data_IF_891713353236
#
_entry.id   IF_891713353236
#
_cell.length_a   1.000
_cell.length_b   1.000
_cell.length_c   1.000
_cell.angle_alpha   90.00
_cell.angle_beta   90.00
_cell.angle_gamma   90.00
#
_symmetry.space_group_name_H-M   'P 1'
#
loop_
_entity.id
_entity.type
_entity.pdbx_description
1 polymer ?
#
# COMPACT_ATOMS: atom_id res chain seq x y z
N UNK A 1 10.56 -10.88 6.66
CA UNK A 1 10.61 -10.78 5.87
C UNK A 1 9.36 -10.81 5.19
N UNK A 2 8.03 -10.34 5.66
CA UNK A 2 6.63 -10.80 5.64
C UNK A 2 6.05 -9.84 4.16
N UNK A 3 5.65 -10.69 3.49
CA UNK A 3 4.83 -10.13 2.51
C UNK A 3 3.59 -10.33 2.43
N UNK A 4 2.64 -9.60 2.19
CA UNK A 4 1.10 -9.56 2.22
C UNK A 4 0.08 -9.47 0.87
N UNK A 5 -0.56 -10.23 0.17
CA UNK A 5 -1.05 -9.58 -0.87
C UNK A 5 -2.24 -9.05 -0.52
N UNK A 6 -3.03 -8.44 -1.02
CA UNK A 6 -4.57 -7.73 -0.83
C UNK A 6 -4.78 -7.11 -2.05
N UNK A 7 -6.38 -6.67 -1.89
CA UNK A 7 -7.33 -5.03 -2.66
C UNK A 7 -6.67 -4.17 -1.72
N UNK A 8 -6.25 -3.22 -2.39
CA UNK A 8 -5.83 -1.92 -1.85
C UNK A 8 -7.15 -1.44 -0.92
N UNK A 9 -8.30 -1.15 -1.80
CA UNK A 9 -9.15 -1.09 -1.07
C UNK A 9 -10.82 -2.10 -0.73
N UNK A 10 -11.02 -1.94 0.37
CA UNK A 10 -12.71 -2.70 0.06
C UNK A 10 -13.30 -2.60 -1.04
N UNK A 11 -14.72 -3.24 -1.47
CA UNK A 11 -15.71 -3.10 -1.86
C UNK A 11 -16.25 -2.00 -2.24
N UNK A 12 -16.73 -1.06 -1.45
CA UNK A 12 -17.12 0.03 -1.14
C UNK A 12 -15.97 1.12 -0.98
N UNK A 13 -14.60 1.07 -1.67
CA UNK A 13 -14.07 2.38 -1.69
C UNK A 13 -12.99 2.55 -0.77
N UNK A 14 -13.57 1.89 0.53
CA UNK A 14 -12.56 2.36 1.66
C UNK A 14 -10.98 2.02 1.56
N UNK A 15 -10.30 2.34 2.15
CA UNK A 15 -8.59 2.32 2.34
C UNK A 15 -8.18 1.13 3.65
N UNK A 16 -7.41 -0.17 2.73
CA UNK A 16 -7.21 -0.77 3.48
C UNK A 16 -5.88 -0.77 4.21
N UNK A 17 -5.46 0.78 3.79
CA UNK A 17 -3.70 0.79 4.10
C UNK A 17 -4.37 1.99 5.16
N UNK A 18 -4.43 1.66 6.12
CA UNK A 18 -4.61 2.69 7.45
C UNK A 18 -3.78 2.88 8.48
N UNK A 19 -3.94 4.33 9.08
CA UNK A 19 -2.68 4.76 9.68
C UNK A 19 -2.60 4.00 11.36
N UNK A 20 -3.83 3.24 11.71
CA UNK A 20 -4.03 1.78 12.19
C UNK A 20 -5.23 1.11 12.07
N UNK A 21 -4.48 -0.36 12.63
CA UNK A 21 -5.52 -1.27 12.68
C UNK A 21 -7.04 -0.76 13.33
N UNK A 22 -8.27 -0.95 12.41
CA UNK A 22 -9.54 -0.97 13.31
C UNK A 22 -9.38 -2.54 13.35
N UNK A 23 -9.32 -3.65 13.26
CA UNK A 23 -9.40 -4.66 13.40
C UNK A 23 -8.39 -5.65 14.05
N UNK A 24 -8.69 -6.37 15.26
CA UNK A 24 -7.30 -6.89 15.97
C UNK A 24 -6.20 -7.71 15.34
N UNK A 25 -5.54 -7.42 15.85
CA UNK A 25 -4.03 -7.54 15.46
C UNK A 25 -3.71 -8.38 14.96
N UNK A 26 -3.52 -9.47 14.13
CA UNK A 26 -3.01 -11.25 13.79
C UNK A 26 -1.68 -10.97 14.27
N UNK A 27 -0.50 -9.61 13.78
CA UNK A 27 0.65 -9.81 14.60
C UNK A 27 1.03 -7.99 14.16
N UNK A 28 1.89 -7.85 15.04
CA UNK A 28 2.02 -6.23 15.25
C UNK A 28 3.60 -6.22 14.60
N UNK A 29 4.10 -5.15 13.60
CA UNK A 29 5.32 -4.77 12.70
C UNK A 29 6.16 -5.70 12.28
N UNK A 30 5.16 -6.73 11.87
CA UNK A 30 5.97 -8.55 10.89
C UNK A 30 5.19 -7.75 9.52
N UNK A 31 4.55 -6.95 9.01
CA UNK A 31 4.71 -7.12 7.76
C UNK A 31 5.63 -6.01 6.97
N UNK A 32 6.55 -6.05 6.15
CA UNK A 32 7.52 -5.45 5.91
C UNK A 32 6.99 -4.94 4.14
N UNK A 33 6.24 -5.72 3.39
CA UNK A 33 5.87 -5.36 2.19
C UNK A 33 4.49 -5.32 1.93
N UNK A 34 3.67 -4.96 1.16
CA UNK A 34 2.49 -4.81 0.50
C UNK A 34 2.12 -4.99 -0.63
N UNK A 35 1.67 -6.01 -1.40
CA UNK A 35 1.28 -5.73 -2.78
C UNK A 35 -0.30 -5.99 -3.07
N UNK A 36 -0.42 -5.16 -3.67
CA UNK A 36 -1.94 -4.87 -4.21
C UNK A 36 -2.27 -5.09 -5.55
N UNK A 37 -3.83 -4.60 -6.03
CA UNK A 37 -4.11 -4.36 -7.22
C UNK A 37 -3.43 -3.10 -8.08
N UNK A 38 -3.15 -2.07 -6.97
CA UNK A 38 -2.47 -0.89 -7.23
C UNK A 38 -1.44 -0.33 -7.22
N UNK A 39 -0.31 -1.52 -6.06
CA UNK A 39 0.84 -0.88 -6.30
C UNK A 39 1.60 -1.79 -5.46
N UNK A 40 2.93 -1.49 -5.54
CA UNK A 40 3.74 -2.46 -4.52
C UNK A 40 4.15 -1.49 -3.61
N UNK A 41 4.08 -1.74 -2.14
CA UNK A 41 4.79 -0.71 -0.74
C UNK A 41 5.05 -1.24 -0.34
N UNK A 42 6.64 -1.31 0.57
CA UNK A 42 7.07 -0.92 1.53
C UNK A 42 7.09 -0.49 2.89
N UNK A 43 6.73 -0.89 4.15
CA UNK A 43 6.80 -0.68 5.34
C UNK A 43 7.94 -0.21 5.83
N UNK A 44 8.28 0.95 6.41
CA UNK A 44 9.63 2.11 6.82
C UNK A 44 8.99 2.66 7.89
N UNK A 45 9.36 2.97 9.49
CA UNK A 45 9.13 3.78 9.82
C UNK A 45 7.50 4.52 10.01
N UNK A 46 6.57 3.55 10.02
CA UNK A 46 5.16 3.78 10.06
C UNK A 46 4.54 4.16 9.22
N UNK A 47 5.44 4.37 7.88
CA UNK A 47 4.92 4.72 6.40
C UNK A 47 4.64 3.84 5.84
N UNK A 48 4.24 4.12 4.64
CA UNK A 48 3.74 2.63 3.36
C UNK A 48 4.65 3.89 2.07
N UNK A 49 5.81 3.06 1.69
CA UNK A 49 6.77 3.69 0.82
C UNK A 49 6.68 2.77 -0.38
N UNK A 50 5.14 3.87 -1.36
CA UNK A 50 5.46 3.61 -2.80
C UNK A 50 6.39 3.18 -3.50
N UNK A 51 6.92 1.85 -4.41
CA UNK A 51 7.96 1.10 -4.89
C UNK A 51 7.81 1.58 -5.99
N UNK A 52 6.69 0.80 -6.76
CA UNK A 52 5.90 0.14 -7.70
C UNK A 52 4.25 0.60 -8.35
N UNK A 53 4.05 1.34 -9.09
CA UNK A 53 2.64 1.37 -9.40
C UNK A 53 2.09 0.16 -10.63
N UNK A 54 0.81 -0.22 -10.81
CA UNK A 54 0.33 -1.34 -11.44
C UNK A 54 0.11 -0.53 -12.85
N UNK A 55 0.15 -1.24 -13.80
CA UNK A 55 0.06 -0.87 -15.00
C UNK A 55 -1.35 -0.35 -15.73
N UNK A 56 -1.31 1.29 -16.18
CA UNK A 56 -2.30 2.10 -16.40
C UNK A 56 -2.83 3.14 -14.74
N UNK A 57 -2.20 2.53 -13.28
CA UNK A 57 -2.80 2.92 -12.17
C UNK A 57 -1.90 4.51 -12.18
N UNK A 58 -2.58 5.33 -12.09
CA UNK A 58 -1.94 6.79 -11.34
C UNK A 58 -1.54 6.91 -10.23
N UNK A 59 -0.26 7.96 -9.86
CA UNK A 59 0.07 8.27 -8.24
C UNK A 59 -1.19 8.84 -7.40
N UNK A 60 -1.90 9.94 -8.47
CA UNK A 60 -2.67 9.91 -7.66
C UNK A 60 -4.20 9.34 -7.26
N UNK A 61 -4.07 8.44 -7.69
CA UNK A 61 -4.99 7.03 -7.38
C UNK A 61 -5.02 6.35 -6.33
N UNK A 62 -3.37 5.53 -6.20
CA UNK A 62 -2.98 5.40 -4.99
C UNK A 62 -2.98 6.19 -3.58
N UNK A 63 -2.71 7.46 -4.15
CA UNK A 63 -2.68 8.76 -2.72
C UNK A 63 -4.01 8.68 -2.47
N UNK A 64 -4.96 8.77 -3.59
CA UNK A 64 -6.68 9.22 -2.72
C UNK A 64 -7.36 7.79 -2.21
N UNK A 65 -6.69 6.45 -2.35
CA UNK A 65 -7.15 5.04 -2.02
C UNK A 65 -6.31 4.62 -1.10
N UNK A 66 -4.92 5.21 0.13
CA UNK A 66 -4.28 5.05 0.70
C UNK A 66 -4.60 6.30 2.06
N UNK A 67 -5.47 5.54 2.76
CA UNK A 67 -5.57 6.34 4.22
C UNK A 67 -4.52 6.68 5.50
N UNK A 68 -3.43 5.73 5.35
CA UNK A 68 -2.07 5.69 6.02
C UNK A 68 -1.06 6.78 5.54
N UNK A 69 0.01 6.65 6.25
CA UNK A 69 0.97 7.79 5.99
C UNK A 69 1.90 7.65 4.47
N UNK A 70 1.59 8.00 3.46
CA UNK A 70 2.27 7.41 2.09
C UNK A 70 3.29 8.55 2.18
N UNK A 71 4.63 7.84 1.43
CA UNK A 71 5.76 8.46 1.01
C UNK A 71 5.85 8.18 -0.74
N UNK A 72 5.79 9.20 -1.49
CA UNK A 72 5.97 8.97 -2.48
C UNK A 72 7.05 9.40 -3.43
N UNK A 73 7.86 8.71 -3.58
CA UNK A 73 9.24 9.26 -4.40
C UNK A 73 9.36 9.83 -5.70
N UNK A 74 10.15 10.50 -6.02
CA UNK A 74 10.14 11.50 -6.86
C UNK A 74 10.37 10.29 -8.92
N UNK A 75 10.23 9.46 -8.59
CA UNK A 75 10.40 8.38 -9.76
C UNK A 75 9.69 7.16 -8.79
N UNK A 76 8.53 6.68 -9.63
CA UNK A 76 7.40 5.44 -9.49
C UNK A 76 7.58 4.78 -10.46
N UNK A 77 8.14 3.66 -11.06
CA UNK A 77 8.19 2.91 -11.97
C UNK A 77 6.84 2.31 -12.61
N UNK A 78 6.36 1.61 -13.41
CA UNK A 78 5.50 0.87 -13.51
C UNK A 78 5.38 0.09 -13.66
N UNK A 79 5.40 -1.49 -12.64
CA UNK A 79 4.86 -2.87 -12.68
C UNK A 79 5.77 -3.63 -13.94
N UNK A 80 6.57 -4.28 -14.43
CA UNK A 80 6.42 -5.32 -15.63
C UNK A 80 6.56 -6.27 -15.23
N UNK A 81 5.57 -7.53 -16.04
CA UNK A 81 5.61 -8.83 -16.25
C UNK A 81 6.61 -9.30 -16.82
#
# INVERSE_FOLDING_TARGET
>A
NIIVTMTHASKDGESKLLPRCSLPLTGAGCIRKVLTDLAYLEIADGAFILRERAPGVSIEEIVAKTAGRLIVPDDVAEMTF
#
